data_IF_758966009653
#
_entry.id   IF_758966009653
#
_cell.length_a   1.000
_cell.length_b   1.000
_cell.length_c   1.000
_cell.angle_alpha   90.00
_cell.angle_beta   90.00
_cell.angle_gamma   90.00
#
_symmetry.space_group_name_H-M   'P 1'
#
loop_
_entity.id
_entity.type
_entity.pdbx_description
1 polymer ?
#
# COMPACT_ATOMS: atom_id res chain seq x y z
N UNK A 1 22.17 -12.04 -51.09
CA UNK A 1 20.90 -11.58 -51.81
C UNK A 1 20.19 -12.53 -52.13
N UNK A 2 18.68 -12.60 -51.79
CA UNK A 2 17.94 -12.98 -52.43
C UNK A 2 17.54 -15.01 -51.15
N UNK A 3 16.74 -14.76 -50.17
CA UNK A 3 15.15 -14.73 -50.36
C UNK A 3 14.47 -16.14 -50.93
N UNK A 4 13.86 -17.08 -50.28
CA UNK A 4 13.14 -16.90 -49.46
C UNK A 4 13.67 -18.65 -48.98
N UNK A 5 13.38 -18.69 -47.79
CA UNK A 5 13.51 -19.75 -47.09
C UNK A 5 12.35 -20.82 -46.08
N UNK A 6 12.21 -21.96 -46.34
CA UNK A 6 11.11 -23.11 -45.79
C UNK A 6 9.96 -23.04 -45.91
N UNK A 7 10.07 -24.01 -47.43
CA UNK A 7 8.31 -24.95 -47.56
C UNK A 7 8.43 -25.81 -46.17
N UNK A 8 7.08 -25.99 -46.42
CA UNK A 8 6.47 -26.91 -45.73
C UNK A 8 7.20 -28.73 -45.78
N UNK A 9 7.81 -28.97 -44.39
CA UNK A 9 8.12 -30.15 -44.44
C UNK A 9 7.99 -30.82 -42.99
N UNK A 10 7.11 -30.47 -42.43
CA UNK A 10 7.07 -31.38 -40.98
C UNK A 10 5.17 -31.94 -40.92
N UNK A 11 5.60 -32.45 -42.01
CA UNK A 11 4.76 -34.05 -41.95
C UNK A 11 5.21 -35.16 -41.48
N UNK A 12 5.38 -35.47 -40.19
CA UNK A 12 5.76 -37.05 -39.94
C UNK A 12 6.00 -36.90 -38.14
N UNK A 13 5.39 -37.39 -37.82
CA UNK A 13 5.82 -37.83 -35.95
C UNK A 13 4.58 -36.45 -35.43
N UNK A 14 3.49 -37.47 -34.66
CA UNK A 14 3.22 -38.43 -34.73
C UNK A 14 2.99 -38.87 -32.71
N UNK A 15 1.72 -38.53 -32.09
CA UNK A 15 1.66 -38.48 -30.88
C UNK A 15 1.90 -37.13 -29.89
N UNK A 16 1.52 -36.78 -29.58
CA UNK A 16 0.70 -36.38 -27.97
C UNK A 16 -0.03 -35.02 -27.91
N UNK A 17 -1.35 -34.98 -27.56
CA UNK A 17 -1.83 -33.59 -27.70
C UNK A 17 -2.15 -33.71 -26.17
N UNK A 18 -1.60 -32.47 -25.89
CA UNK A 18 -1.32 -32.22 -24.34
C UNK A 18 -1.96 -30.72 -24.64
N UNK A 19 -2.91 -30.56 -24.04
CA UNK A 19 -3.97 -29.93 -23.98
C UNK A 19 -3.94 -28.38 -24.00
N UNK A 20 -3.82 -27.78 -24.49
CA UNK A 20 -4.32 -26.19 -24.60
C UNK A 20 -4.81 -25.96 -23.41
N UNK A 21 -4.52 -25.56 -21.94
CA UNK A 21 -4.74 -24.94 -21.02
C UNK A 21 -3.81 -24.01 -20.65
N UNK A 22 -4.18 -22.91 -21.49
CA UNK A 22 -3.59 -21.88 -21.00
C UNK A 22 -3.97 -21.26 -19.67
N UNK A 23 -2.86 -21.34 -18.64
CA UNK A 23 -3.02 -20.85 -17.66
C UNK A 23 -2.73 -19.32 -17.71
N UNK A 24 -3.60 -18.65 -17.77
CA UNK A 24 -3.81 -17.16 -17.26
C UNK A 24 -3.06 -17.21 -16.19
N UNK A 25 -1.49 -16.44 -16.36
CA UNK A 25 -0.80 -15.90 -15.33
C UNK A 25 -1.82 -14.50 -15.64
N UNK A 26 -2.63 -14.35 -14.34
CA UNK A 26 -3.40 -13.63 -13.76
C UNK A 26 -2.11 -12.44 -12.98
N UNK A 27 -1.50 -11.77 -13.78
CA UNK A 27 -0.40 -10.64 -13.54
C UNK A 27 -1.00 -9.87 -12.67
N UNK A 28 -0.52 -10.29 -11.31
CA UNK A 28 -0.51 -9.32 -9.75
C UNK A 28 -0.02 -8.52 -10.03
N UNK A 29 -0.52 -7.09 -10.60
CA UNK A 29 0.34 -6.01 -10.84
C UNK A 29 1.35 -6.10 -9.21
N UNK A 30 2.36 -6.42 -8.73
CA UNK A 30 3.19 -5.95 -8.32
C UNK A 30 3.52 -4.82 -8.21
N UNK A 31 2.55 -3.82 -8.08
CA UNK A 31 3.09 -2.14 -7.74
C UNK A 31 4.12 -2.36 -6.99
N UNK A 32 5.31 -1.99 -7.62
CA UNK A 32 6.72 -1.32 -6.57
C UNK A 32 6.88 -2.17 -5.64
N UNK A 33 7.63 -3.54 -5.58
CA UNK A 33 7.75 -3.95 -4.66
C UNK A 33 8.82 -3.50 -3.68
N UNK A 34 8.71 -3.04 -2.94
CA UNK A 34 10.14 -2.21 -1.98
C UNK A 34 9.82 -0.16 -1.76
N UNK A 35 8.61 0.41 -2.14
CA UNK A 35 8.26 1.61 -1.81
C UNK A 35 7.20 1.20 -1.09
N UNK A 36 7.25 1.63 0.39
CA UNK A 36 6.07 1.85 1.21
C UNK A 36 5.82 3.15 0.81
N UNK A 37 4.61 3.45 0.19
CA UNK A 37 3.86 4.84 0.13
C UNK A 37 3.25 5.24 1.31
N UNK A 38 4.05 6.13 2.21
CA UNK A 38 2.96 6.93 3.08
C UNK A 38 1.81 7.87 3.01
N UNK A 39 1.92 7.73 2.06
CA UNK A 39 0.38 8.44 1.41
C UNK A 39 -0.81 7.98 1.62
N UNK A 40 -0.84 6.52 0.80
CA UNK A 40 -2.07 5.62 0.41
C UNK A 40 -1.48 4.84 2.68
N UNK A 41 -2.88 5.15 3.13
CA UNK A 41 -3.20 4.43 3.99
C UNK A 41 -4.65 4.50 4.62
N UNK A 42 -4.94 4.18 5.94
CA UNK A 42 -6.09 4.63 6.52
C UNK A 42 -5.32 5.14 7.82
N UNK A 43 -6.86 5.51 8.26
CA UNK A 43 -6.91 5.92 10.23
C UNK A 43 -7.11 4.83 10.82
N UNK A 44 -6.66 4.70 11.68
CA UNK A 44 -6.84 3.13 13.11
C UNK A 44 -7.03 4.16 14.24
N UNK A 45 -7.71 3.42 15.37
CA UNK A 45 -7.92 4.24 16.27
C UNK A 45 -6.90 3.30 17.30
N UNK A 46 -5.78 3.77 17.69
CA UNK A 46 -4.56 3.40 18.78
C UNK A 46 -5.12 3.57 20.16
N UNK A 47 -5.23 2.79 21.43
CA UNK A 47 -5.12 3.28 22.34
C UNK A 47 -4.36 4.32 23.54
N UNK A 48 -2.86 3.84 22.65
CA UNK A 48 -1.52 4.38 23.02
C UNK A 48 -1.25 5.67 22.71
N UNK A 49 -2.39 6.24 21.89
CA UNK A 49 -2.67 8.13 21.66
C UNK A 49 -3.07 8.50 22.53
N UNK A 50 -3.03 9.77 22.52
CA UNK A 50 -2.28 10.85 22.27
C UNK A 50 -0.65 10.41 22.65
N UNK A 51 -0.05 10.96 21.81
CA UNK A 51 1.79 11.09 21.94
C UNK A 51 1.99 12.06 22.79
N UNK A 52 1.42 12.93 22.66
CA UNK A 52 1.60 14.10 23.69
C UNK A 52 0.43 14.61 24.18
N UNK A 53 0.57 15.50 25.59
CA UNK A 53 -0.50 16.27 26.03
C UNK A 53 -0.15 17.56 25.75
N UNK A 54 -1.84 18.50 24.62
CA UNK A 54 -1.43 19.60 24.46
C UNK A 54 -1.58 20.34 25.44
N UNK A 55 -2.37 20.11 26.88
CA UNK A 55 -2.16 21.34 27.29
C UNK A 55 -1.22 21.66 28.58
N UNK A 56 0.02 20.99 28.34
CA UNK A 56 1.40 20.86 28.98
C UNK A 56 1.84 21.36 28.04
N UNK A 57 2.08 21.71 26.88
CA UNK A 57 2.79 22.74 26.03
C UNK A 57 2.10 24.10 26.15
N UNK A 58 3.51 24.92 26.77
CA UNK A 58 3.64 26.24 26.77
C UNK A 58 3.00 27.67 25.64
N UNK A 59 3.65 26.57 24.21
CA UNK A 59 3.80 27.50 23.30
C UNK A 59 2.91 27.29 21.74
N UNK A 60 1.37 26.06 22.42
CA UNK A 60 0.97 26.13 21.53
C UNK A 60 -0.03 27.13 21.27
N UNK A 61 -0.14 27.65 20.12
CA UNK A 61 -0.84 29.13 19.75
C UNK A 61 -2.58 28.65 19.74
N UNK A 62 -3.11 29.83 20.28
CA UNK A 62 -4.54 29.64 20.88
C UNK A 62 -5.59 29.05 19.61
N UNK A 63 -5.25 29.30 18.53
CA UNK A 63 -6.15 28.39 17.73
C UNK A 63 -5.93 26.90 16.93
N UNK A 64 -4.64 26.39 18.18
CA UNK A 64 -4.61 25.39 17.93
C UNK A 64 -4.93 24.14 18.93
N UNK A 65 -5.38 24.85 20.11
CA UNK A 65 -5.80 24.42 21.69
C UNK A 65 -6.91 24.23 21.99
N UNK A 66 -7.59 22.96 20.90
CA UNK A 66 -8.83 22.77 20.55
C UNK A 66 -9.45 22.06 22.30
N UNK A 67 -8.77 21.40 23.11
CA UNK A 67 -8.73 21.24 24.37
C UNK A 67 -9.36 22.44 25.37
N UNK A 68 -8.18 23.00 25.59
CA UNK A 68 -8.35 24.23 25.99
C UNK A 68 -9.74 25.49 25.67
N UNK A 69 -9.54 25.27 24.44
CA UNK A 69 -10.93 26.33 23.76
C UNK A 69 -12.57 25.94 24.05
N UNK A 70 -12.50 24.48 24.86
CA UNK A 70 -13.68 23.86 25.11
C UNK A 70 -14.58 22.80 24.43
N UNK A 71 -13.55 22.30 23.09
CA UNK A 71 -13.63 21.32 22.46
C UNK A 71 -13.95 20.13 23.19
N UNK A 72 -15.20 19.26 23.13
CA UNK A 72 -15.54 18.32 24.25
C UNK A 72 -15.25 16.77 23.99
N UNK A 73 -15.26 16.64 22.62
CA UNK A 73 -15.20 15.39 21.73
C UNK A 73 -13.11 15.00 22.01
N UNK A 74 -12.69 13.93 22.40
CA UNK A 74 -11.73 13.58 22.21
C UNK A 74 -10.70 12.26 21.38
N UNK A 75 -12.05 11.58 20.69
CA UNK A 75 -11.67 11.11 19.69
C UNK A 75 -10.53 10.92 18.73
N UNK A 76 -10.78 12.49 18.31
CA UNK A 76 -9.99 12.73 17.01
C UNK A 76 -8.11 12.75 17.72
N UNK A 77 -8.18 12.60 19.12
CA UNK A 77 -6.53 12.44 19.57
C UNK A 77 -6.41 10.78 19.46
N UNK A 78 -6.66 10.18 19.07
CA UNK A 78 -6.78 8.73 19.21
C UNK A 78 -6.15 7.98 18.18
N UNK A 79 -6.92 8.56 17.22
CA UNK A 79 -6.26 8.44 15.50
C UNK A 79 -4.46 8.28 15.06
N UNK A 80 -4.33 7.01 14.73
CA UNK A 80 -3.19 7.17 14.36
C UNK A 80 -3.10 6.40 12.46
N UNK A 81 -2.06 7.26 11.69
CA UNK A 81 -1.83 7.15 10.99
C UNK A 81 -1.62 5.78 10.32
N UNK A 82 -1.89 4.60 9.46
CA UNK A 82 -1.14 3.61 9.19
C UNK A 82 -1.08 3.14 7.61
N UNK A 83 0.26 3.44 6.87
CA UNK A 83 0.09 2.86 5.52
C UNK A 83 0.22 1.47 5.44
N UNK A 84 -0.60 1.39 3.94
CA UNK A 84 -0.87 0.09 3.71
C UNK A 84 0.27 -1.01 3.72
N UNK A 85 1.70 -0.87 3.00
CA UNK A 85 2.24 -1.74 2.86
C UNK A 85 3.73 -1.42 4.04
N UNK A 86 3.65 -0.32 4.63
CA UNK A 86 4.66 -0.90 6.18
C UNK A 86 4.05 -0.22 7.44
N UNK A 87 4.88 -0.24 8.32
CA UNK A 87 5.10 0.76 9.87
C UNK A 87 5.63 1.84 9.72
N UNK A 88 5.55 2.77 10.38
CA UNK A 88 5.87 3.87 10.96
C UNK A 88 6.89 3.80 12.53
N UNK A 89 7.92 4.18 12.33
CA UNK A 89 8.59 4.05 13.28
C UNK A 89 7.76 5.14 14.47
N UNK A 90 7.77 4.39 16.02
CA UNK A 90 6.82 5.24 17.21
C UNK A 90 8.14 6.49 17.39
N UNK A 91 7.69 7.79 17.75
CA UNK A 91 8.04 8.47 18.14
C UNK A 91 8.29 9.22 19.50
N UNK A 92 9.48 9.16 19.95
CA UNK A 92 10.31 8.61 21.21
C UNK A 92 10.73 9.94 22.52
#
# INVERSE_FOLDING_TARGET
>A
MGFWVQGWSCLLVGVAVIFSGGMCLAKGEVGEEGKCDIYEGSWVVDESYPMYNSTLCPHIRREFDCQKYGRPDKLYLRYKWQPKDCDLPRYN
#
